data_IF_142533924051
#
_entry.id   IF_142533924051
#
_cell.length_a   1.000
_cell.length_b   1.000
_cell.length_c   1.000
_cell.angle_alpha   90.00
_cell.angle_beta   90.00
_cell.angle_gamma   90.00
#
_symmetry.space_group_name_H-M   'P 1'
#
loop_
_entity.id
_entity.type
_entity.pdbx_description
1 polymer ?
#
# COMPACT_ATOMS: atom_id res chain seq x y z
N UNK A 1 -19.91 -11.28 14.75
CA UNK A 1 -21.42 -12.09 14.84
C UNK A 1 -22.10 -12.17 13.22
N UNK A 2 -22.36 -12.51 13.17
CA UNK A 2 -22.48 -13.67 11.59
C UNK A 2 -24.05 -13.93 11.61
N UNK A 3 -24.38 -13.41 10.39
CA UNK A 3 -26.03 -13.69 10.39
C UNK A 3 -26.50 -14.60 9.45
N UNK A 4 -26.75 -15.52 9.59
CA UNK A 4 -27.22 -16.47 8.69
C UNK A 4 -28.33 -16.44 7.43
N UNK A 5 -27.93 -17.02 6.49
CA UNK A 5 -28.64 -16.67 5.40
C UNK A 5 -30.65 -16.52 5.85
N UNK A 6 -30.92 -17.63 6.77
CA UNK A 6 -32.52 -17.76 7.10
C UNK A 6 -33.58 -16.46 7.68
N UNK A 7 -32.27 -15.58 7.86
CA UNK A 7 -32.69 -14.85 8.28
C UNK A 7 -33.45 -13.63 7.31
N UNK A 8 -33.40 -13.81 6.14
CA UNK A 8 -33.39 -12.68 4.65
C UNK A 8 -34.21 -13.75 3.77
N UNK A 9 -35.60 -13.05 3.28
CA UNK A 9 -36.09 -13.32 1.70
C UNK A 9 -36.00 -13.05 0.96
N UNK A 10 -35.64 -13.90 -0.57
CA UNK A 10 -35.53 -14.88 -0.41
C UNK A 10 -33.71 -15.17 0.22
N UNK A 11 -33.73 -16.45 0.97
CA UNK A 11 -32.07 -16.51 1.84
C UNK A 11 -31.08 -16.67 0.24
N UNK A 12 -30.14 -16.11 0.82
CA UNK A 12 -28.83 -15.94 -0.29
C UNK A 12 -28.01 -16.78 -0.01
N UNK A 13 -26.98 -17.54 -0.88
CA UNK A 13 -25.82 -18.60 -0.79
C UNK A 13 -25.13 -17.94 0.14
N UNK A 14 -25.07 -17.01 1.12
CA UNK A 14 -23.59 -16.65 1.69
C UNK A 14 -24.28 -15.76 2.90
N UNK A 15 -23.08 -15.81 3.95
CA UNK A 15 -23.84 -15.04 5.54
C UNK A 15 -23.25 -14.17 5.34
N UNK A 16 -24.06 -13.50 5.84
CA UNK A 16 -23.97 -11.70 6.04
C UNK A 16 -23.01 -11.38 7.55
N UNK A 17 -22.62 -10.39 8.03
CA UNK A 17 -21.75 -9.34 8.84
C UNK A 17 -22.23 -8.07 8.93
N UNK A 18 -22.63 -7.58 9.96
CA UNK A 18 -22.92 -5.89 10.01
C UNK A 18 -21.27 -5.50 10.44
N UNK A 19 -21.04 -4.30 10.02
CA UNK A 19 -19.79 -3.55 10.06
C UNK A 19 -20.32 -1.91 10.76
N UNK A 20 -19.46 -1.95 11.75
CA UNK A 20 -20.37 -0.38 12.30
C UNK A 20 -18.64 0.53 11.79
N UNK A 21 -19.19 1.98 11.13
CA UNK A 21 -17.73 2.07 10.74
C UNK A 21 -17.80 3.51 11.43
N UNK A 22 -16.79 3.95 12.59
CA UNK A 22 -16.99 5.20 12.72
C UNK A 22 -16.13 6.21 12.57
N UNK A 23 -16.60 7.45 11.78
CA UNK A 23 -15.41 8.33 11.12
C UNK A 23 -14.64 8.43 12.65
N UNK A 24 -13.32 8.84 11.90
CA UNK A 24 -12.43 9.05 12.79
C UNK A 24 -12.11 10.77 12.48
N UNK A 25 -12.18 11.22 13.63
CA UNK A 25 -11.47 13.35 14.00
C UNK A 25 -9.98 13.23 12.62
N UNK A 26 -9.21 12.48 12.74
CA UNK A 26 -8.22 13.00 11.55
C UNK A 26 -7.54 11.50 10.97
N UNK A 27 -7.21 11.55 9.55
CA UNK A 27 -6.65 10.62 8.95
C UNK A 27 -5.57 9.59 9.13
N UNK A 28 -5.45 8.49 9.31
CA UNK A 28 -4.29 7.97 9.80
C UNK A 28 -3.38 7.73 8.60
N UNK A 29 -3.82 8.90 7.52
CA UNK A 29 -2.66 8.66 5.99
C UNK A 29 -2.57 10.19 6.07
N UNK A 30 -1.53 10.91 6.05
CA UNK A 30 -1.61 12.58 5.73
C UNK A 30 -1.65 12.60 4.40
N UNK A 31 -2.40 13.79 4.10
CA UNK A 31 -2.62 14.57 2.90
C UNK A 31 -1.70 13.99 2.05
N UNK A 32 -0.40 14.35 1.79
CA UNK A 32 0.57 14.81 1.08
C UNK A 32 0.70 13.05 0.57
N UNK A 33 1.03 12.41 1.59
CA UNK A 33 1.21 10.99 1.20
C UNK A 33 0.18 10.28 0.62
N UNK A 34 -1.13 10.59 0.63
CA UNK A 34 -2.20 9.79 0.00
C UNK A 34 -2.30 9.18 -1.13
N UNK A 35 -1.52 10.05 -1.71
CA UNK A 35 -1.38 9.61 -3.72
C UNK A 35 0.02 8.20 -3.75
N UNK A 36 0.41 8.25 -2.94
CA UNK A 36 1.66 7.35 -2.66
C UNK A 36 1.27 6.50 -1.97
N UNK A 37 0.58 6.31 -0.78
CA UNK A 37 -0.08 4.96 0.15
C UNK A 37 -1.09 4.38 -0.77
N UNK A 38 -2.09 5.25 -1.41
CA UNK A 38 -3.18 4.30 -2.84
C UNK A 38 -1.96 3.55 -3.49
N UNK A 39 -1.35 4.48 -4.31
CA UNK A 39 -0.41 3.61 -5.36
C UNK A 39 0.40 2.19 -4.92
N UNK A 40 0.87 2.63 -3.67
CA UNK A 40 1.78 1.61 -2.89
C UNK A 40 1.36 0.17 -2.66
N UNK A 41 0.01 0.60 -2.12
CA UNK A 41 -0.95 -0.99 -1.25
C UNK A 41 -1.40 -1.46 -2.80
N UNK A 42 -1.80 -0.70 -3.62
CA UNK A 42 -2.33 -1.22 -4.67
C UNK A 42 -1.03 -1.76 -5.41
N UNK A 43 -0.39 -1.78 -5.97
CA UNK A 43 0.76 -2.72 -5.96
C UNK A 43 1.63 -3.77 -5.25
N UNK A 44 1.26 -3.39 -3.93
CA UNK A 44 1.91 -4.05 -3.02
C UNK A 44 0.79 -5.80 -2.80
N UNK A 45 -0.52 -5.71 -3.13
CA UNK A 45 -1.40 -6.63 -3.08
C UNK A 45 -2.06 -7.07 -4.80
N UNK A 46 -1.18 -6.57 -5.69
CA UNK A 46 -1.65 -6.88 -6.88
C UNK A 46 -1.78 -8.76 -7.35
N UNK A 47 -0.35 -8.93 -6.64
CA UNK A 47 -0.10 -10.36 -6.65
C UNK A 47 -0.48 -11.17 -5.62
N UNK A 48 -0.93 -11.61 -4.83
CA UNK A 48 -0.93 -12.30 -3.26
C UNK A 48 0.08 -12.95 -3.47
N UNK A 49 0.82 -14.16 -3.73
CA UNK A 49 2.11 -14.59 -3.95
C UNK A 49 2.95 -14.80 -3.77
N UNK A 50 3.68 -12.98 -4.28
CA UNK A 50 4.71 -12.41 -4.61
C UNK A 50 4.88 -11.84 -3.46
N UNK A 51 6.39 -11.79 -3.09
CA UNK A 51 6.79 -10.74 -2.41
C UNK A 51 6.42 -9.25 -2.44
N UNK A 52 6.72 -8.48 -1.30
CA UNK A 52 6.55 -7.11 -1.51
C UNK A 52 7.85 -6.87 -2.74
N UNK A 53 8.78 -6.55 -3.13
CA UNK A 53 10.02 -6.40 -3.68
C UNK A 53 8.95 -6.70 -5.04
N UNK A 54 8.52 -7.73 -5.38
CA UNK A 54 8.32 -8.60 -6.73
C UNK A 54 7.06 -7.58 -6.98
N UNK A 55 6.45 -7.44 -6.04
CA UNK A 55 4.73 -6.68 -6.06
C UNK A 55 4.87 -4.79 -6.63
N UNK A 56 6.10 -4.84 -5.85
CA UNK A 56 6.41 -3.25 -5.68
C UNK A 56 7.07 -2.87 -7.73
N UNK A 57 8.39 -3.57 -7.84
CA UNK A 57 8.62 -4.20 -9.16
C UNK A 57 7.76 -3.95 -10.24
N UNK A 58 6.85 -5.42 -10.51
CA UNK A 58 5.85 -5.23 -10.99
C UNK A 58 4.65 -4.51 -11.18
N UNK A 59 4.85 -3.48 -10.59
CA UNK A 59 3.27 -2.68 -10.53
C UNK A 59 3.86 -0.58 -10.94
N UNK A 60 3.43 -0.09 -10.62
CA UNK A 60 3.71 1.59 -11.00
C UNK A 60 4.76 1.72 -10.18
N UNK A 61 4.91 1.49 -9.33
CA UNK A 61 6.05 1.83 -8.27
C UNK A 61 6.99 1.58 -8.77
N UNK A 62 7.83 0.51 -9.63
CA UNK A 62 8.74 0.05 -10.26
C UNK A 62 8.87 0.86 -11.14
N UNK A 63 7.80 1.02 -11.88
CA UNK A 63 7.69 1.99 -13.04
C UNK A 63 8.31 3.39 -12.71
N UNK A 64 7.96 3.98 -11.64
CA UNK A 64 8.46 5.31 -11.42
C UNK A 64 9.88 5.29 -10.81
N UNK A 65 10.12 4.08 -10.24
CA UNK A 65 11.48 4.43 -9.47
C UNK A 65 12.73 3.30 -9.76
N UNK A 66 12.33 2.71 -10.93
CA UNK A 66 12.96 1.31 -11.14
C UNK A 66 13.02 0.23 -10.21
N UNK A 67 14.38 -0.49 -10.69
CA UNK A 67 15.18 -1.87 -9.71
C UNK A 67 15.83 -1.14 -8.26
N UNK A 68 16.46 -0.16 -8.90
CA UNK A 68 17.41 0.27 -7.64
C UNK A 68 16.77 1.38 -6.51
N UNK A 69 15.42 1.65 -7.48
CA UNK A 69 14.55 3.01 -6.42
C UNK A 69 13.83 2.16 -5.52
N UNK A 70 12.98 0.78 -6.19
CA UNK A 70 12.57 0.28 -5.01
C UNK A 70 13.10 -0.45 -4.32
N UNK A 71 14.68 -0.71 -4.30
CA UNK A 71 15.34 -1.16 -3.65
C UNK A 71 15.46 -0.54 -1.98
N UNK A 72 16.21 1.29 -2.68
CA UNK A 72 16.21 2.05 -1.89
C UNK A 72 14.86 2.56 -0.79
N UNK A 73 13.70 2.56 -1.44
CA UNK A 73 12.67 2.71 -0.76
C UNK A 73 12.32 1.35 0.37
N UNK A 74 12.50 0.45 -0.11
CA UNK A 74 12.31 -1.07 0.76
C UNK A 74 13.52 -0.64 2.13
N UNK A 75 14.58 -0.23 1.92
CA UNK A 75 15.58 -0.66 2.68
C UNK A 75 15.40 0.68 3.92
N UNK A 76 14.89 1.98 3.02
CA UNK A 76 14.97 3.39 3.90
C UNK A 76 13.48 3.12 4.84
N UNK A 77 12.23 2.40 4.32
CA UNK A 77 11.16 1.99 5.04
C UNK A 77 11.98 0.89 5.81
N UNK A 78 12.51 -0.05 5.88
CA UNK A 78 13.15 -0.66 7.01
C UNK A 78 12.07 -2.15 6.79
N UNK A 79 11.65 -2.42 5.32
CA UNK A 79 10.55 -3.50 4.89
C UNK A 79 11.49 -4.28 4.42
N UNK A 80 11.22 -5.68 5.39
CA UNK A 80 11.70 -6.88 4.79
C UNK A 80 11.64 -7.06 3.03
N UNK A 81 12.33 -7.16 1.88
CA UNK A 81 11.84 -7.29 0.61
C UNK A 81 10.94 -8.65 0.48
N UNK A 82 11.49 -9.83 0.95
CA UNK A 82 10.76 -11.37 0.71
C UNK A 82 9.41 -11.54 1.69
N UNK A 83 9.14 -10.26 2.19
CA UNK A 83 7.56 -10.72 3.27
C UNK A 83 6.74 -10.53 1.96
N UNK A 84 5.29 -11.20 2.45
CA UNK A 84 4.27 -11.12 1.68
C UNK A 84 3.30 -9.58 1.96
N UNK A 85 3.43 -8.85 1.00
CA UNK A 85 2.11 -7.87 1.56
C UNK A 85 1.15 -7.53 2.65
N UNK A 86 0.30 -9.04 2.65
CA UNK A 86 -0.53 -9.25 4.17
C UNK A 86 0.51 -9.94 5.21
N UNK A 87 1.70 -9.23 5.27
CA UNK A 87 1.80 -9.55 6.61
C UNK A 87 2.76 -8.45 7.00
N UNK A 88 2.76 -6.97 6.24
CA UNK A 88 3.11 -5.97 6.62
C UNK A 88 2.19 -5.04 7.66
N UNK A 89 2.29 -4.62 9.02
CA UNK A 89 1.79 -3.59 9.57
C UNK A 89 1.42 -2.20 8.93
N UNK A 90 0.73 -2.00 9.76
CA UNK A 90 -0.02 -0.53 9.53
C UNK A 90 1.27 0.70 9.02
N UNK A 91 2.01 0.63 10.21
CA UNK A 91 2.99 1.56 10.00
C UNK A 91 4.53 1.54 9.08
N UNK A 92 4.51 0.33 8.44
CA UNK A 92 5.12 -0.10 7.69
C UNK A 92 4.47 0.57 6.38
N UNK A 93 3.08 0.50 6.27
CA UNK A 93 2.22 1.07 5.05
C UNK A 93 2.83 2.39 5.16
N UNK A 94 2.94 2.79 6.29
CA UNK A 94 2.98 4.30 5.85
C UNK A 94 4.57 4.80 5.70
N UNK A 95 5.27 4.09 6.22
CA UNK A 95 7.20 4.14 6.26
C UNK A 95 7.34 3.91 4.18
N UNK A 96 6.59 3.17 4.19
CA UNK A 96 6.94 3.16 2.71
C UNK A 96 6.73 4.51 1.49
N UNK A 97 5.37 4.45 1.93
CA UNK A 97 4.56 5.80 1.51
C UNK A 97 5.54 6.73 1.56
N UNK A 98 6.19 7.31 2.74
CA UNK A 98 6.86 8.46 3.00
C UNK A 98 7.79 8.36 2.35
N UNK A 99 8.60 7.34 2.47
CA UNK A 99 9.98 6.66 1.57
C UNK A 99 10.30 6.58 0.25
N UNK A 100 9.23 6.74 -0.21
CA UNK A 100 8.43 6.42 -1.67
C UNK A 100 8.29 8.06 -2.55
N UNK A 101 8.04 8.78 -1.61
CA UNK A 101 7.75 10.40 -1.43
C UNK A 101 9.20 11.14 -1.53
N UNK A 102 9.54 10.74 -0.58
CA UNK A 102 11.07 11.13 -0.03
C UNK A 102 12.26 10.72 -1.28
N UNK A 103 12.47 9.55 -2.09
CA UNK A 103 12.81 9.32 -3.22
C UNK A 103 12.42 10.26 -4.43
N UNK A 104 11.17 10.22 -4.79
CA UNK A 104 10.54 11.16 -6.06
C UNK A 104 11.47 12.51 -5.23
N UNK A 105 11.24 13.36 -4.44
CA UNK A 105 11.52 14.77 -4.10
C UNK A 105 12.87 14.89 -4.65
N UNK A 106 13.76 14.16 -4.08
CA UNK A 106 15.23 13.97 -4.40
C UNK A 106 15.54 13.87 -6.39
N UNK A 107 15.01 13.03 -6.72
CA UNK A 107 15.07 12.74 -8.10
C UNK A 107 14.27 14.20 -8.96
N UNK A 108 13.56 14.74 -8.54
CA UNK A 108 12.76 15.65 -8.96
C UNK A 108 13.93 17.25 -9.29
N UNK A 109 14.32 17.29 -8.17
CA UNK A 109 15.56 18.34 -7.99
C UNK A 109 17.26 17.84 -8.51
N UNK A 110 17.24 16.60 -8.70
CA UNK A 110 18.61 16.79 -9.47
C UNK A 110 17.89 16.96 -11.33
N UNK A 111 17.00 16.73 -10.96
CA UNK A 111 16.32 17.02 -12.68
C UNK A 111 16.93 18.91 -13.06
N UNK A 112 16.01 19.54 -12.46
CA UNK A 112 16.01 20.83 -11.92
C UNK A 112 18.28 21.73 -12.21
N UNK A 113 18.71 21.06 -11.42
CA UNK A 113 20.44 21.46 -11.69
C UNK A 113 20.87 21.36 -13.23
N UNK A 114 20.48 20.44 -14.04
CA UNK A 114 20.99 20.29 -15.15
C UNK A 114 20.24 20.94 -16.36
N UNK A 115 20.19 22.44 -16.22
CA UNK A 115 19.35 23.88 -17.31
C UNK A 115 20.64 25.17 -16.96
#
# INVERSE_FOLDING_TARGET
>A
MTINSGAFYPPPKVTSSVILFTLRGESKVDLSLRTYFFTLVRDLFAQRRKTVKNNLLGGKVGAMVGRDGVQWVLDDAHVDSSLRAEALDWDQFLALSASLSSYRARCTDDTAQTK
#
